data_IF_622994246793
#
_entry.id   IF_622994246793
#
_cell.length_a   1.000
_cell.length_b   1.000
_cell.length_c   1.000
_cell.angle_alpha   90.00
_cell.angle_beta   90.00
_cell.angle_gamma   90.00
#
_symmetry.space_group_name_H-M   'P 1'
#
loop_
_entity.id
_entity.type
_entity.pdbx_description
1 polymer ?
#
# COMPACT_ATOMS: atom_id res chain seq x y z
N UNK A 1 -17.50 -10.27 8.89
CA UNK A 1 -17.07 -11.06 7.65
C UNK A 1 -18.52 -11.12 6.45
N UNK A 2 -18.59 -10.38 5.68
CA UNK A 2 -20.10 -10.31 4.64
C UNK A 2 -19.83 -11.58 3.56
N UNK A 3 -20.43 -12.27 3.80
CA UNK A 3 -20.42 -13.63 2.62
C UNK A 3 -19.68 -12.85 1.42
N UNK A 4 -19.45 -13.70 0.75
CA UNK A 4 -19.21 -13.74 -0.66
C UNK A 4 -19.98 -13.86 -1.72
N UNK A 5 -20.84 -12.45 -2.24
CA UNK A 5 -22.04 -12.16 -2.96
C UNK A 5 -21.64 -12.47 -4.61
N UNK A 6 -22.60 -13.09 -4.95
CA UNK A 6 -22.27 -12.43 -6.84
C UNK A 6 -23.71 -11.98 -7.42
N UNK A 7 -23.48 -11.41 -7.83
CA UNK A 7 -24.42 -10.68 -8.91
C UNK A 7 -25.87 -11.95 -9.59
N UNK A 8 -26.74 -11.71 -9.64
CA UNK A 8 -27.46 -12.79 -10.84
C UNK A 8 -27.78 -11.94 -11.97
N UNK A 9 -27.82 -12.41 -12.85
CA UNK A 9 -27.90 -12.25 -14.02
C UNK A 9 -29.65 -12.48 -14.67
N UNK A 10 -30.16 -11.43 -14.86
CA UNK A 10 -31.45 -12.22 -15.16
C UNK A 10 -32.35 -11.91 -16.43
N UNK A 11 -32.85 -12.37 -16.99
CA UNK A 11 -33.80 -11.55 -18.80
C UNK A 11 -34.48 -10.32 -18.01
N UNK A 12 -34.47 -9.10 -18.68
CA UNK A 12 -35.56 -8.31 -18.00
C UNK A 12 -34.58 -7.27 -17.03
N UNK A 13 -33.78 -7.75 -16.50
CA UNK A 13 -32.24 -6.94 -15.82
C UNK A 13 -31.88 -5.49 -16.31
N UNK A 14 -32.53 -4.72 -15.76
CA UNK A 14 -32.38 -2.87 -16.02
C UNK A 14 -30.34 -3.12 -15.44
N UNK A 15 -29.51 -2.37 -16.12
CA UNK A 15 -28.05 -2.91 -15.64
C UNK A 15 -28.16 -1.22 -15.04
N UNK A 16 -27.60 -1.20 -13.51
CA UNK A 16 -27.37 -0.13 -12.79
C UNK A 16 -25.59 0.06 -11.80
N UNK A 17 -25.57 0.95 -11.81
CA UNK A 17 -24.12 1.04 -10.82
C UNK A 17 -23.99 -0.03 -10.12
N UNK A 18 -25.05 -0.19 -9.39
CA UNK A 18 -24.83 -1.08 -7.97
C UNK A 18 -24.72 -2.68 -8.61
N UNK A 19 -25.03 -3.30 -9.75
CA UNK A 19 -24.46 -4.57 -10.57
C UNK A 19 -23.30 -4.91 -10.51
N UNK A 20 -22.53 -3.72 -11.30
CA UNK A 20 -21.07 -3.07 -11.81
C UNK A 20 -20.49 -3.23 -10.17
N UNK A 21 -20.12 -2.43 -9.45
CA UNK A 21 -19.77 -2.60 -7.99
C UNK A 21 -19.86 -3.85 -7.34
N UNK A 22 -20.88 -4.55 -7.11
CA UNK A 22 -21.04 -5.74 -6.56
C UNK A 22 -20.53 -6.77 -7.35
N UNK A 23 -20.20 -6.74 -8.70
CA UNK A 23 -19.35 -7.63 -9.73
C UNK A 23 -18.10 -7.30 -9.24
N UNK A 24 -17.65 -6.16 -9.34
CA UNK A 24 -15.99 -6.34 -8.76
C UNK A 24 -15.77 -6.55 -6.91
N UNK A 25 -16.72 -6.04 -6.58
CA UNK A 25 -16.32 -6.74 -5.34
C UNK A 25 -16.91 -7.88 -4.93
N UNK A 26 -17.34 -9.06 -6.08
CA UNK A 26 -17.45 -10.36 -5.74
C UNK A 26 -16.41 -10.95 -6.13
N UNK A 27 -15.11 -10.27 -7.23
CA UNK A 27 -14.18 -11.09 -7.65
C UNK A 27 -12.89 -10.78 -6.43
N UNK A 28 -13.51 -9.81 -6.60
CA UNK A 28 -12.12 -8.78 -5.42
C UNK A 28 -11.81 -9.84 -4.52
N UNK A 29 -13.34 -9.65 -3.77
CA UNK A 29 -13.40 -10.41 -2.38
C UNK A 29 -12.80 -12.40 -2.82
N UNK A 30 -13.15 -13.01 -3.94
CA UNK A 30 -12.84 -14.14 -3.84
C UNK A 30 -11.49 -14.58 -4.16
N UNK A 31 -10.94 -13.30 -5.32
CA UNK A 31 -9.60 -13.90 -4.93
C UNK A 31 -8.30 -13.35 -3.92
N UNK A 32 -8.90 -12.39 -3.21
CA UNK A 32 -8.13 -11.82 -1.70
C UNK A 32 -8.26 -13.53 -1.39
N UNK A 33 -9.85 -14.17 -0.53
CA UNK A 33 -9.71 -15.36 -0.24
C UNK A 33 -9.16 -16.13 -0.33
N UNK A 34 -9.07 -16.80 -1.51
CA UNK A 34 -7.98 -17.75 -2.21
C UNK A 34 -6.46 -17.56 -2.00
N UNK A 35 -6.21 -16.25 -2.10
CA UNK A 35 -5.08 -15.54 -1.75
C UNK A 35 -3.98 -16.05 -0.10
N UNK A 36 -5.60 -15.60 0.37
CA UNK A 36 -5.47 -15.94 2.10
C UNK A 36 -4.81 -17.04 2.49
N UNK A 37 -6.14 -18.28 1.73
CA UNK A 37 -5.81 -19.74 2.20
C UNK A 37 -4.98 -20.18 2.19
N UNK A 38 -4.27 -20.16 0.58
CA UNK A 38 -2.81 -20.13 0.05
C UNK A 38 -1.46 -20.23 0.81
N UNK A 39 -1.71 -18.50 1.18
CA UNK A 39 -0.91 -17.45 1.27
C UNK A 39 -1.09 -16.94 3.20
N UNK A 40 -0.80 -16.98 4.26
CA UNK A 40 -1.57 -16.55 5.52
C UNK A 40 -0.72 -15.43 5.58
N UNK A 41 0.31 -15.40 5.26
CA UNK A 41 1.25 -14.37 5.32
C UNK A 41 1.82 -13.34 4.12
N UNK A 42 0.69 -13.49 3.08
CA UNK A 42 1.09 -13.18 1.61
C UNK A 42 0.34 -11.89 1.70
N UNK A 43 1.01 -10.75 2.82
CA UNK A 43 1.10 -9.64 2.53
C UNK A 43 2.83 -8.76 3.10
N UNK A 44 2.54 -7.79 2.74
CA UNK A 44 3.65 -7.01 2.88
C UNK A 44 4.37 -6.06 1.82
N UNK A 45 5.50 -5.96 2.07
CA UNK A 45 6.25 -5.15 0.96
C UNK A 45 7.06 -6.16 0.03
N UNK A 46 6.80 -5.71 -1.69
CA UNK A 46 7.58 -6.17 -2.68
C UNK A 46 8.55 -5.52 -2.64
N UNK A 47 8.38 -4.03 -2.67
CA UNK A 47 9.60 -3.05 -3.71
C UNK A 47 9.38 -1.80 -2.58
N UNK A 48 10.56 -1.23 -2.20
CA UNK A 48 10.26 -0.12 -1.39
C UNK A 48 11.62 0.79 -1.66
N UNK A 49 11.15 1.94 -2.19
CA UNK A 49 11.98 2.63 -1.98
C UNK A 49 11.86 4.33 -1.61
N UNK A 50 12.81 4.74 -0.74
CA UNK A 50 12.41 5.72 0.77
C UNK A 50 13.37 7.27 -0.24
N UNK A 51 13.57 8.20 0.42
CA UNK A 51 14.19 9.46 -0.02
C UNK A 51 15.11 9.48 1.34
N UNK A 52 16.27 8.77 1.06
CA UNK A 52 16.86 9.15 2.15
C UNK A 52 17.13 10.82 3.03
N UNK A 53 17.27 11.68 1.79
CA UNK A 53 17.70 13.16 2.09
C UNK A 53 16.89 13.69 3.16
N UNK A 54 15.68 13.51 2.54
CA UNK A 54 14.46 13.46 3.15
C UNK A 54 14.19 13.23 4.44
N UNK A 55 14.92 12.06 4.85
CA UNK A 55 14.78 11.52 6.07
C UNK A 55 15.81 12.08 7.19
N UNK A 56 16.70 12.60 6.26
CA UNK A 56 17.70 12.95 7.38
C UNK A 56 17.21 14.75 7.71
N UNK A 57 16.76 15.01 6.97
CA UNK A 57 15.75 16.67 7.22
C UNK A 57 14.33 16.30 7.70
N UNK A 58 14.08 14.99 8.79
CA UNK A 58 12.85 14.90 9.92
C UNK A 58 11.66 14.52 8.89
N UNK A 59 11.90 14.34 7.93
CA UNK A 59 10.94 13.92 7.15
C UNK A 59 10.76 11.86 5.81
N UNK A 60 9.67 11.82 6.37
CA UNK A 60 9.71 10.27 6.30
C UNK A 60 8.83 10.68 4.19
N UNK A 61 9.66 9.84 3.36
CA UNK A 61 8.83 10.12 2.21
C UNK A 61 8.94 8.90 1.25
N UNK A 62 8.06 8.95 0.60
CA UNK A 62 8.41 7.76 -0.14
C UNK A 62 8.41 7.66 -0.95
N UNK A 63 9.14 7.41 -2.41
CA UNK A 63 9.41 7.92 -3.78
C UNK A 63 8.21 6.24 -4.48
N UNK A 64 8.85 5.39 -4.37
CA UNK A 64 7.78 4.10 -4.51
C UNK A 64 7.71 3.42 -3.97
N UNK A 65 6.69 2.44 -3.50
CA UNK A 65 6.12 1.39 -3.13
C UNK A 65 5.39 0.44 -3.95
N UNK A 66 5.63 -0.88 -4.52
CA UNK A 66 4.72 -2.16 -4.39
C UNK A 66 4.75 -3.27 -3.39
N UNK A 67 3.09 -3.36 -2.82
CA UNK A 67 3.34 -4.05 -1.81
C UNK A 67 2.01 -4.93 -1.54
N UNK A 68 1.10 -5.55 -0.88
CA UNK A 68 -0.34 -5.83 -0.59
C UNK A 68 -0.32 -5.51 0.97
N UNK A 69 -1.37 -4.50 1.18
CA UNK A 69 -2.31 -4.60 2.66
C UNK A 69 -2.33 -5.40 3.43
N UNK A 70 -2.57 -5.39 4.53
CA UNK A 70 -2.96 -6.85 5.61
C UNK A 70 -4.65 -7.39 4.92
N UNK A 71 -5.56 -6.38 4.30
CA UNK A 71 -6.52 -6.46 4.12
C UNK A 71 -6.76 -7.22 2.48
N UNK A 72 -5.26 -7.18 1.56
CA UNK A 72 -5.48 -8.20 0.55
C UNK A 72 -5.62 -7.32 -0.59
N UNK A 73 -5.62 -5.71 -0.64
CA UNK A 73 -5.74 -4.99 -1.36
C UNK A 73 -3.97 -4.73 -1.80
N UNK A 74 -4.29 -4.44 -2.99
CA UNK A 74 -2.68 -4.26 -3.87
C UNK A 74 -2.36 -2.46 -3.99
N UNK A 75 -1.02 -2.18 -3.32
CA UNK A 75 -0.85 -0.87 -3.77
C UNK A 75 0.25 -0.62 -4.77
N UNK A 76 0.22 -0.31 -5.35
CA UNK A 76 1.44 0.24 -6.69
C UNK A 76 1.58 2.07 -6.91
N UNK A 77 2.47 2.65 -5.74
CA UNK A 77 2.66 4.10 -5.92
C UNK A 77 3.65 4.88 -6.68
N UNK A 78 3.83 5.58 -7.43
CA UNK A 78 4.88 6.37 -7.56
C UNK A 78 4.48 7.84 -7.66
N UNK A 79 5.37 8.77 -7.45
CA UNK A 79 5.86 9.65 -6.80
C UNK A 79 5.63 10.65 -7.91
N UNK A 80 6.16 10.33 -9.15
CA UNK A 80 6.41 10.91 -10.54
C UNK A 80 5.01 10.98 -11.21
N UNK A 81 4.08 9.95 -10.84
CA UNK A 81 2.95 9.73 -10.97
C UNK A 81 1.21 10.17 -10.65
N UNK A 82 1.80 10.08 -9.25
CA UNK A 82 0.82 9.89 -7.99
C UNK A 82 1.08 11.21 -7.25
N UNK A 83 2.00 11.94 -7.61
CA UNK A 83 2.13 13.12 -6.12
C UNK A 83 3.16 12.65 -4.90
N UNK A 84 3.06 13.44 -4.39
CA UNK A 84 4.63 13.43 -3.18
C UNK A 84 3.49 12.51 -2.25
N UNK A 85 4.04 11.30 -1.41
CA UNK A 85 3.69 10.93 -0.38
C UNK A 85 5.04 10.80 1.04
N UNK A 86 4.50 11.62 1.49
CA UNK A 86 5.43 12.07 2.99
C UNK A 86 4.65 12.74 4.30
N UNK A 87 5.10 12.10 5.37
CA UNK A 87 5.19 12.61 6.82
C UNK A 87 6.32 13.77 7.30
N UNK A 88 5.65 14.23 8.29
CA UNK A 88 7.10 14.69 8.99
C UNK A 88 7.28 14.16 10.05
N UNK A 89 8.26 13.98 11.07
CA UNK A 89 8.42 13.36 11.82
C UNK A 89 8.39 14.16 13.23
N UNK A 90 8.16 13.63 14.50
CA UNK A 90 7.63 14.16 15.51
C UNK A 90 9.20 14.14 16.05
N UNK A 91 9.87 15.06 17.01
CA UNK A 91 11.00 14.96 17.92
C UNK A 91 11.10 13.65 18.16
N UNK A 92 12.29 12.79 18.60
CA UNK A 92 12.85 12.20 19.19
C UNK A 92 12.57 11.80 20.67
N UNK A 93 11.59 11.12 21.05
CA UNK A 93 10.72 11.08 22.38
C UNK A 93 11.73 10.16 23.28
N UNK A 94 12.73 9.69 22.58
CA UNK A 94 13.62 8.69 23.28
C UNK A 94 13.14 6.91 23.14
N UNK A 95 12.07 6.54 22.64
CA UNK A 95 11.73 5.14 22.13
C UNK A 95 11.76 5.30 20.71
N UNK A 96 11.38 4.02 19.97
CA UNK A 96 11.52 3.93 18.40
C UNK A 96 10.21 4.25 17.59
N UNK A 97 10.64 4.90 16.44
CA UNK A 97 9.23 5.37 15.76
C UNK A 97 9.33 4.77 14.74
N UNK A 98 8.15 3.96 14.56
CA UNK A 98 7.43 3.23 13.50
C UNK A 98 6.27 3.44 12.56
N UNK A 99 7.41 4.02 11.74
CA UNK A 99 6.10 4.54 10.35
C UNK A 99 5.88 3.99 9.49
N UNK A 100 4.29 3.75 9.33
CA UNK A 100 3.66 3.05 8.88
C UNK A 100 2.84 3.54 7.29
N UNK A 101 2.81 2.99 5.90
CA UNK A 101 1.83 3.32 5.02
C UNK A 101 0.12 2.80 5.44
N UNK A 102 -0.55 3.78 5.84
CA UNK A 102 -2.34 3.99 5.50
C UNK A 102 -2.76 3.88 5.00
N UNK A 103 -4.10 3.24 4.88
CA UNK A 103 -4.82 3.11 3.57
C UNK A 103 -6.40 3.06 4.51
N UNK A 104 -7.55 3.65 4.39
CA UNK A 104 -8.58 3.81 5.02
C UNK A 104 -9.37 2.22 4.79
N UNK A 105 -9.87 1.57 5.42
CA UNK A 105 -10.25 0.46 5.72
C UNK A 105 -11.98 0.21 4.53
N UNK A 106 -12.21 1.30 4.14
CA UNK A 106 -13.84 1.01 3.21
C UNK A 106 -13.43 0.96 2.21
N UNK A 107 -14.18 1.44 1.23
CA UNK A 107 -14.24 1.06 -0.06
C UNK A 107 -15.15 2.22 -1.55
N UNK A 108 -15.03 3.74 -0.40
CA UNK A 108 -15.22 4.65 -1.14
C UNK A 108 -14.52 5.53 -1.65
N UNK A 109 -14.88 6.26 -2.68
CA UNK A 109 -14.50 7.57 -3.42
C UNK A 109 -14.97 8.61 -3.12
N UNK A 110 -13.42 9.30 -2.76
CA UNK A 110 -13.91 10.98 -3.02
C UNK A 110 -13.54 11.49 -4.22
N UNK A 111 -13.91 13.09 -4.41
CA UNK A 111 -13.90 13.78 -5.82
C UNK A 111 -15.02 13.16 -6.75
N UNK A 112 -16.27 12.62 -6.76
CA UNK A 112 -16.82 11.80 -7.59
C UNK A 112 -18.49 13.17 -7.46
N UNK A 113 -18.12 13.93 -8.82
CA UNK A 113 -19.12 14.99 -8.67
C UNK A 113 -20.73 14.64 -8.26
N UNK A 114 -21.52 15.30 -7.80
CA UNK A 114 -23.34 15.23 -7.17
C UNK A 114 -22.99 13.95 -5.91
N UNK A 115 -21.61 13.60 -5.70
CA UNK A 115 -21.83 12.59 -4.40
C UNK A 115 -21.15 13.60 -2.74
N UNK A 116 -21.97 13.88 -1.79
CA UNK A 116 -21.43 14.03 -1.05
C UNK A 116 -20.19 14.53 -0.44
N UNK A 117 -19.66 15.65 -0.19
CA UNK A 117 -17.56 15.73 -0.05
C UNK A 117 -18.11 15.53 1.57
N UNK A 118 -17.81 14.36 2.03
CA UNK A 118 -17.04 14.75 3.62
C UNK A 118 -15.86 14.38 3.90
N UNK A 119 -15.07 15.26 3.62
CA UNK A 119 -13.90 15.81 3.73
C UNK A 119 -13.00 14.44 2.74
N UNK A 120 -13.18 13.83 2.18
CA UNK A 120 -12.40 12.84 1.35
C UNK A 120 -10.87 12.33 2.03
N UNK A 121 -10.24 12.73 2.80
CA UNK A 121 -9.32 12.21 3.87
C UNK A 121 -9.60 10.44 4.08
N UNK A 122 -10.91 10.56 4.52
CA UNK A 122 -11.02 8.86 5.29
C UNK A 122 -11.67 8.00 3.87
N UNK A 123 -11.60 8.50 2.73
CA UNK A 123 -12.07 7.60 1.58
C UNK A 123 -10.81 6.80 0.68
N UNK A 124 -10.92 5.70 0.81
CA UNK A 124 -10.09 4.73 0.08
C UNK A 124 -9.68 4.87 -1.05
N UNK A 125 -10.34 5.82 -2.07
CA UNK A 125 -9.73 5.99 -3.44
C UNK A 125 -10.57 7.71 -3.61
N UNK A 126 -9.35 7.84 -4.39
CA UNK A 126 -9.51 9.24 -4.90
C UNK A 126 -9.81 9.27 -6.35
N UNK A 127 -11.37 9.95 -7.11
CA UNK A 127 -11.27 10.08 -8.36
C UNK A 127 -10.09 10.59 -9.27
N UNK A 128 -9.85 10.13 -10.40
CA UNK A 128 -8.91 10.40 -11.26
C UNK A 128 -9.33 10.52 -12.84
N UNK A 129 -9.52 11.55 -13.98
CA UNK A 129 -9.92 11.28 -14.90
C UNK A 129 -8.75 11.38 -15.62
N UNK A 130 -9.14 9.96 -16.81
CA UNK A 130 -7.93 10.04 -17.88
C UNK A 130 -8.70 9.54 -18.71
N UNK A 131 -8.30 9.89 -20.10
CA UNK A 131 -8.71 9.67 -21.30
C UNK A 131 -7.91 8.53 -21.86
N UNK A 132 -8.71 7.38 -22.27
CA UNK A 132 -8.46 6.23 -22.48
C UNK A 132 -9.09 5.45 -24.15
N UNK A 133 -7.77 5.47 -24.78
CA UNK A 133 -8.15 4.84 -26.13
C UNK A 133 -8.63 3.27 -25.67
N UNK A 134 -9.67 3.08 -27.30
CA UNK A 134 -10.02 2.28 -27.30
C UNK A 134 -8.89 0.44 -27.73
N UNK A 135 -8.58 -0.36 -27.15
CA UNK A 135 -7.67 -1.47 -27.37
C UNK A 135 -7.58 -1.93 -28.80
N UNK A 136 -8.81 -2.04 -29.43
CA UNK A 136 -8.96 -2.43 -30.71
C UNK A 136 -8.81 -1.31 -31.72
N UNK A 137 -8.96 -0.08 -31.29
CA UNK A 137 -8.84 1.36 -32.19
C UNK A 137 -8.75 2.41 -31.37
N UNK A 138 -7.26 2.85 -31.63
CA UNK A 138 -6.35 3.78 -30.56
C UNK A 138 -7.06 5.00 -31.21
N UNK A 139 -7.93 5.55 -32.20
CA UNK A 139 -8.45 7.04 -32.73
C UNK A 139 -9.57 7.14 -31.40
N UNK A 140 -10.22 6.17 -30.99
CA UNK A 140 -11.73 6.13 -30.49
C UNK A 140 -11.27 5.80 -29.04
N UNK A 141 -11.35 7.48 -28.51
CA UNK A 141 -11.11 7.83 -26.52
C UNK A 141 -12.03 7.77 -25.77
N UNK A 142 -12.46 7.77 -24.88
CA UNK A 142 -13.03 8.39 -23.34
C UNK A 142 -12.53 8.62 -22.58
N UNK A 143 -12.77 9.40 -21.94
CA UNK A 143 -12.68 10.05 -20.17
C UNK A 143 -13.20 9.11 -19.54
N UNK A 144 -12.55 8.45 -18.72
CA UNK A 144 -13.02 7.70 -17.29
C UNK A 144 -12.45 8.49 -16.22
N UNK A 145 -13.36 8.23 -15.28
CA UNK A 145 -12.79 8.45 -14.03
C UNK A 145 -12.44 6.98 -13.90
N UNK A 146 -11.13 6.87 -12.81
CA UNK A 146 -10.23 5.78 -12.12
C UNK A 146 -10.06 6.37 -10.92
N UNK A 147 -10.07 5.17 -9.94
CA UNK A 147 -9.53 5.08 -8.79
C UNK A 147 -8.08 5.44 -8.19
N UNK A 148 -7.61 6.33 -7.57
CA UNK A 148 -6.13 6.15 -7.49
C UNK A 148 -6.43 5.75 -5.62
N UNK A 149 -5.23 5.49 -4.97
CA UNK A 149 -5.71 4.76 -3.62
C UNK A 149 -4.59 6.17 -2.97
N UNK A 150 -5.77 6.21 -2.14
CA UNK A 150 -6.16 7.11 -0.93
C UNK A 150 -4.31 6.96 0.31
N UNK A 151 -3.61 6.92 -0.43
CA UNK A 151 -2.46 6.69 0.68
C UNK A 151 -2.18 7.67 1.19
N UNK A 152 -2.09 7.11 2.80
CA UNK A 152 -0.79 8.03 3.80
C UNK A 152 0.34 7.70 4.29
N UNK A 153 1.27 8.70 5.00
CA UNK A 153 2.10 8.13 5.88
C UNK A 153 1.72 8.49 7.43
N UNK A 154 1.24 7.10 8.47
CA UNK A 154 1.17 7.75 10.02
C UNK A 154 2.73 7.52 10.93
N UNK A 155 3.01 7.70 11.72
CA UNK A 155 3.40 7.33 12.63
C UNK A 155 2.72 6.66 13.94
N UNK A 156 3.21 5.19 14.38
CA UNK A 156 2.46 4.94 15.44
C UNK A 156 2.23 3.24 14.92
N UNK A 157 1.50 2.93 16.16
CA UNK A 157 1.18 1.03 15.99
C UNK A 157 -0.23 1.14 16.23
N UNK A 158 -1.19 2.08 16.28
CA UNK A 158 -2.24 2.00 17.02
C UNK A 158 -3.40 1.44 15.58
N UNK A 159 -3.67 0.27 14.86
CA UNK A 159 -4.12 0.27 13.99
C UNK A 159 -5.89 0.45 14.64
N UNK A 160 -6.44 1.29 13.70
CA UNK A 160 -7.96 1.64 14.21
C UNK A 160 -8.89 0.86 13.00
N UNK A 161 -10.26 0.68 12.82
CA UNK A 161 -11.07 0.02 12.71
C UNK A 161 -11.34 0.73 11.31
N UNK A 162 -10.94 2.09 10.69
CA UNK A 162 -10.68 2.60 9.99
C UNK A 162 -9.99 2.86 8.76
N UNK A 163 -8.75 1.91 9.56
CA UNK A 163 -7.76 2.23 8.39
C UNK A 163 -6.88 0.55 8.37
N UNK A 164 -6.13 0.71 7.37
CA UNK A 164 -5.08 -0.85 7.42
C UNK A 164 -3.48 -0.06 7.10
N UNK A 165 -3.06 -0.45 8.25
CA UNK A 165 -1.27 -0.09 8.38
C UNK A 165 -0.77 -0.86 7.84
N UNK A 166 0.48 -0.95 6.97
CA UNK A 166 1.63 -1.38 6.36
C UNK A 166 2.86 -1.20 7.36
N UNK A 167 3.83 -1.22 7.57
CA UNK A 167 4.92 -1.17 8.72
C UNK A 167 6.22 -1.05 7.48
N UNK A 168 6.72 0.25 7.27
CA UNK A 168 7.32 0.48 6.04
C UNK A 168 8.51 0.74 7.01
N UNK A 169 9.19 1.53 8.06
CA UNK A 169 10.35 1.62 8.55
C UNK A 169 10.05 1.57 10.33
N UNK A 170 11.52 1.52 10.77
CA UNK A 170 11.75 1.68 12.00
C UNK A 170 12.73 2.63 12.27
N UNK A 171 12.21 3.68 12.89
CA UNK A 171 13.15 5.08 13.21
C UNK A 171 13.86 4.63 14.76
N UNK A 172 15.33 4.71 15.12
CA UNK A 172 16.06 4.99 16.72
C UNK A 172 16.17 6.57 17.14
N UNK A 173 15.99 6.22 18.13
CA UNK A 173 16.41 8.18 18.54
C UNK A 173 17.40 7.99 18.65
N UNK A 174 18.14 9.55 18.15
CA UNK A 174 20.00 9.44 18.00
C UNK A 174 19.99 10.77 19.13
N UNK A 175 20.79 10.38 19.90
CA UNK A 175 21.40 11.73 20.96
C UNK A 175 21.63 13.27 20.20
N UNK A 176 21.67 13.35 18.95
CA UNK A 176 22.07 14.51 18.30
C UNK A 176 20.18 15.38 17.91
N UNK A 177 19.57 14.44 18.44
CA UNK A 177 18.32 15.05 18.17
C UNK A 177 17.27 14.89 16.64
N UNK A 178 18.24 13.37 16.31
CA UNK A 178 17.28 12.79 14.68
C UNK A 178 16.94 11.45 15.21
N UNK A 179 16.57 11.29 14.01
CA UNK A 179 15.95 9.60 13.74
C UNK A 179 17.13 9.19 12.91
N UNK A 180 17.26 8.08 13.70
CA UNK A 180 18.54 7.41 12.32
C UNK A 180 17.02 5.98 12.32
N UNK A 181 17.26 5.50 10.56
CA UNK A 181 16.39 3.77 10.63
C UNK A 181 17.78 3.06 11.64
N UNK A 182 16.26 1.89 11.85
CA UNK A 182 16.79 0.74 12.35
C UNK A 182 17.29 -0.48 11.30
N UNK A 183 18.23 -1.08 11.20
CA UNK A 183 18.60 -1.88 10.24
C UNK A 183 18.08 -3.23 10.90
N UNK A 184 17.92 -2.93 12.15
CA UNK A 184 17.34 -4.77 12.16
C UNK A 184 15.58 -4.53 12.02
N UNK A 185 15.31 -3.67 12.02
CA UNK A 185 13.65 -4.01 11.42
C UNK A 185 13.54 -4.46 10.25
N UNK A 186 13.27 -5.79 10.03
CA UNK A 186 12.28 -6.20 9.17
C UNK A 186 10.32 -5.95 9.05
N UNK A 187 10.48 -5.34 8.15
CA UNK A 187 8.85 -5.34 7.76
C UNK A 187 7.97 -6.27 7.42
N UNK A 188 6.81 -6.43 7.20
CA UNK A 188 6.37 -7.54 6.56
C UNK A 188 6.33 -7.11 5.00
N UNK A 189 7.24 -8.61 4.37
CA UNK A 189 7.72 -8.65 3.02
C UNK A 189 7.22 -9.91 2.52
N UNK A 190 6.90 -9.97 0.93
CA UNK A 190 6.71 -10.62 -0.28
C UNK A 190 7.72 -11.18 -0.52
N UNK A 191 8.92 -10.65 -0.50
CA UNK A 191 10.29 -10.57 -1.36
C UNK A 191 11.07 -10.44 -0.32
N UNK A 192 11.86 -11.47 0.03
CA UNK A 192 13.69 -10.34 0.59
C UNK A 192 13.93 -10.09 -0.23
N UNK A 193 13.94 -10.00 -1.66
CA UNK A 193 14.66 -8.48 -2.33
C UNK A 193 14.13 -7.19 -1.67
N UNK A 194 13.19 -7.41 -0.99
CA UNK A 194 12.54 -6.36 -0.62
C UNK A 194 12.98 -5.35 0.60
N UNK A 195 13.68 -5.91 1.16
CA UNK A 195 14.46 -6.06 2.61
C UNK A 195 16.21 -5.39 2.45
N UNK A 196 17.02 -4.58 2.32
CA UNK A 196 18.45 -4.65 2.34
C UNK A 196 18.95 -5.14 3.38
N UNK A 197 18.43 -5.14 4.61
CA UNK A 197 19.27 -5.81 6.04
C UNK A 197 18.69 -7.16 5.72
N UNK A 198 17.91 -7.78 5.26
CA UNK A 198 17.89 -9.24 5.01
C UNK A 198 18.30 -10.00 3.94
N UNK A 199 18.99 -8.92 2.78
CA UNK A 199 19.73 -9.68 1.63
C UNK A 199 21.15 -9.42 2.09
N UNK A 200 21.52 -8.23 3.21
CA UNK A 200 22.95 -8.44 3.97
C UNK A 200 23.16 -9.71 4.95
N UNK A 201 22.02 -10.00 5.39
CA UNK A 201 21.93 -11.12 6.50
C UNK A 201 21.94 -12.43 5.55
N UNK A 202 21.53 -12.32 4.15
CA UNK A 202 21.65 -13.89 3.56
C UNK A 202 22.90 -13.65 2.74
N UNK A 203 23.52 -13.07 2.37
CA UNK A 203 25.13 -12.70 1.45
C UNK A 203 26.11 -13.46 3.16
N UNK A 204 26.06 -12.59 4.36
CA UNK A 204 27.16 -12.82 5.43
C UNK A 204 26.55 -14.67 5.64
N UNK A 205 25.16 -15.09 5.85
CA UNK A 205 25.00 -16.56 5.55
C UNK A 205 25.45 -17.46 4.69
N UNK A 206 25.50 -17.24 3.36
CA UNK A 206 26.32 -17.65 2.32
C UNK A 206 27.43 -17.74 2.79
N UNK A 207 28.50 -16.75 2.69
CA UNK A 207 29.74 -17.01 2.79
C UNK A 207 30.06 -17.19 3.60
N UNK A 208 29.76 -17.63 4.71
CA UNK A 208 29.96 -18.44 6.15
C UNK A 208 29.90 -20.09 5.66
N UNK A 209 28.67 -20.58 5.17
CA UNK A 209 28.74 -21.48 4.58
C UNK A 209 29.64 -21.87 3.89
N UNK A 210 29.74 -21.57 2.82
CA UNK A 210 31.01 -21.18 1.53
C UNK A 210 32.30 -21.57 2.56
N UNK A 211 32.82 -20.73 3.27
CA UNK A 211 33.85 -21.15 3.69
C UNK A 211 33.72 -22.25 4.80
N UNK A 212 33.04 -22.49 5.40
CA UNK A 212 32.75 -23.99 5.89
C UNK A 212 32.91 -25.32 5.83
N UNK A 213 32.77 -25.22 4.01
CA UNK A 213 32.69 -26.12 3.28
C UNK A 213 33.83 -26.01 2.95
N UNK A 214 34.87 -25.47 2.45
CA UNK A 214 36.02 -25.35 1.72
C UNK A 214 36.96 -25.63 2.70
N UNK A 215 37.08 -25.15 3.79
CA UNK A 215 37.96 -25.32 5.54
C UNK A 215 37.89 -26.54 6.19
#
# INVERSE_FOLDING_TARGET
MTGIRKPIWSEGLLLSQQHLQQWDLYHESMLIRRFHWHFPLGWGIRYLRLDHEALDQGRCRVIAVDAVMRDGRCVSFREDREGPLDCQLPEPSGEPLLVSLSLPANRRAAGIGGYGNDEGIWDAWQVHYETVADEHDPNRVRELGLGRLNLSLVTGTTESDHETLLPLLRLLPRCDGRHEPDEDFIPPLLQVQGCTGLIRLQDRLLDRLRNAIHG
#
